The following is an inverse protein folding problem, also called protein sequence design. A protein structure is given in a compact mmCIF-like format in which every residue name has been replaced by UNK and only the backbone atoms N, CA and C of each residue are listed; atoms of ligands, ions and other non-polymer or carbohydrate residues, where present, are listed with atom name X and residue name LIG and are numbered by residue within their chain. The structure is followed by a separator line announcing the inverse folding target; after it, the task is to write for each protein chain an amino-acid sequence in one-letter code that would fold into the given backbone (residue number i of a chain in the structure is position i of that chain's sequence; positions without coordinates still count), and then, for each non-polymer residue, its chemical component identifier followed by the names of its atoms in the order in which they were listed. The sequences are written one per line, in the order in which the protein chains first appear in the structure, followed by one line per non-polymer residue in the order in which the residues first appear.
data_IF_866037574297
#
_entry.id   IF_866037574297
#
_cell.length_a   1.000
_cell.length_b   1.000
_cell.length_c   1.000
_cell.angle_alpha   90.00
_cell.angle_beta   90.00
_cell.angle_gamma   90.00
#
_symmetry.space_group_name_H-M   'P 1'
#
loop_
_entity.id
_entity.type
_entity.pdbx_description
1 polymer ?
#
# COMPACT_ATOMS: atom_id res chain seq x y z
N UNK A 1 -2.04 -10.34 -9.03
CA UNK A 1 -1.89 -9.20 -8.33
C UNK A 1 -0.93 -8.42 -8.51
N UNK A 2 0.38 -8.81 -8.94
CA UNK A 2 1.54 -8.03 -8.80
C UNK A 2 1.68 -6.89 -10.14
N UNK A 3 0.84 -7.50 -11.23
CA UNK A 3 1.28 -6.44 -12.40
C UNK A 3 0.41 -5.24 -11.57
N UNK A 4 -0.89 -5.79 -11.71
CA UNK A 4 -1.66 -4.30 -10.88
C UNK A 4 -0.90 -3.24 -10.07
N UNK A 5 -0.40 -4.30 -8.94
CA UNK A 5 0.87 -3.45 -8.19
C UNK A 5 1.46 -2.81 -8.76
N UNK A 6 2.29 -3.31 -9.68
CA UNK A 6 3.32 -2.32 -10.33
C UNK A 6 2.66 -1.43 -11.17
N UNK A 7 1.25 -1.17 -11.54
CA UNK A 7 0.85 -0.29 -12.39
C UNK A 7 0.02 1.04 -11.62
N UNK A 8 -0.01 0.62 -10.14
CA UNK A 8 -0.76 1.43 -9.55
C UNK A 8 0.84 2.39 -8.85
N UNK A 9 1.92 1.63 -8.57
CA UNK A 9 3.22 2.08 -8.27
C UNK A 9 3.78 2.86 -9.78
N UNK A 10 3.75 2.62 -11.00
CA UNK A 10 4.48 2.96 -12.19
C UNK A 10 3.31 4.74 -12.37
N UNK A 11 2.13 4.75 -11.62
CA UNK A 11 1.79 6.27 -11.76
C UNK A 11 1.75 7.02 -10.60
N UNK A 12 1.92 6.48 -9.64
CA UNK A 12 2.45 7.43 -8.84
C UNK A 12 3.90 8.16 -8.78
N UNK A 13 4.95 7.10 -9.31
CA UNK A 13 6.11 7.32 -9.84
C UNK A 13 5.97 8.46 -11.27
N UNK A 14 5.01 8.18 -11.85
CA UNK A 14 4.52 9.23 -12.64
C UNK A 14 4.44 10.73 -12.55
N UNK A 15 3.22 10.19 -11.30
CA UNK A 15 2.69 11.84 -11.25
C UNK A 15 3.83 12.42 -10.32
N UNK A 16 5.02 11.62 -9.47
CA UNK A 16 6.40 11.81 -8.71
C UNK A 16 5.47 12.96 -7.48
N UNK A 17 4.24 13.19 -7.15
CA UNK A 17 3.61 13.72 -6.07
C UNK A 17 2.19 13.16 -5.43
N UNK A 18 1.64 13.28 -4.37
CA UNK A 18 0.62 12.64 -3.48
C UNK A 18 0.68 11.32 -2.61
N UNK A 19 -0.02 10.91 -2.09
CA UNK A 19 -0.07 10.12 -0.96
C UNK A 19 -0.38 8.73 -1.59
N UNK A 20 0.70 7.57 -1.37
CA UNK A 20 0.82 6.08 -2.03
C UNK A 20 1.03 5.17 -0.98
N UNK A 21 -0.39 4.23 -0.94
CA UNK A 21 -0.43 3.16 0.82
C UNK A 21 -0.07 2.39 0.50
N UNK A 22 0.58 1.10 0.97
CA UNK A 22 1.05 -0.06 0.22
C UNK A 22 0.72 -1.53 1.16
N UNK A 23 -0.20 -2.13 1.22
CA UNK A 23 -0.19 -3.77 2.26
C UNK A 23 0.71 -4.53 2.06
N UNK A 24 1.40 -4.99 2.82
CA UNK A 24 2.81 -5.87 2.53
C UNK A 24 2.24 -7.81 3.11
N UNK A 25 1.52 -7.40 4.09
CA UNK A 25 0.63 -7.90 5.05
C UNK A 25 1.96 -8.76 5.81
N UNK A 26 3.11 -8.73 5.82
CA UNK A 26 4.21 -9.12 6.10
C UNK A 26 5.49 -8.58 6.18
N UNK A 27 6.44 -8.10 6.78
CA UNK A 27 7.96 -7.30 6.77
C UNK A 27 8.75 -8.00 5.45
N UNK A 28 8.70 -9.59 5.40
CA UNK A 28 9.77 -9.93 4.39
C UNK A 28 8.96 -9.48 3.29
N UNK A 29 8.48 -9.58 2.85
CA UNK A 29 7.46 -8.32 1.89
C UNK A 29 7.90 -7.05 1.36
N UNK A 30 7.95 -6.72 2.75
CA UNK A 30 8.58 -4.78 2.32
C UNK A 30 10.14 -5.09 1.89
N UNK A 31 10.80 -6.14 2.38
CA UNK A 31 12.69 -6.32 2.42
C UNK A 31 12.23 -6.26 0.86
N UNK A 32 11.83 -7.18 0.27
CA UNK A 32 11.11 -7.86 -1.15
C UNK A 32 11.37 -6.93 -1.84
N UNK A 33 10.33 -5.56 -1.74
CA UNK A 33 10.07 -4.29 -2.32
C UNK A 33 10.97 -3.33 -1.52
N UNK A 34 12.16 -3.11 -1.02
CA UNK A 34 12.73 -2.43 -0.67
C UNK A 34 13.07 -1.41 -1.79
N UNK A 35 13.99 -1.65 -2.72
CA UNK A 35 14.18 -0.94 -3.86
C UNK A 35 13.34 -0.33 -4.44
N UNK A 36 12.28 -1.34 -4.63
CA UNK A 36 11.56 -0.28 -5.29
C UNK A 36 10.55 1.12 -4.50
N UNK A 37 10.43 0.91 -3.34
CA UNK A 37 10.23 2.14 -2.37
C UNK A 37 10.82 3.00 -2.02
N UNK A 38 12.24 2.91 -2.15
CA UNK A 38 13.57 3.74 -1.99
C UNK A 38 13.37 4.14 -3.88
N UNK A 39 13.16 3.63 -4.79
CA UNK A 39 13.13 4.70 -5.76
C UNK A 39 12.10 5.60 -5.94
N UNK A 40 10.89 5.05 -5.40
CA UNK A 40 9.64 5.82 -5.26
C UNK A 40 9.55 6.73 -4.09
N UNK A 41 10.57 6.85 -3.18
CA UNK A 41 10.91 8.19 -2.19
C UNK A 41 11.76 9.08 -2.58
N UNK A 42 11.81 9.00 -4.09
CA UNK A 42 12.96 9.89 -4.44
C UNK A 42 11.76 11.22 -5.11
N UNK A 43 10.55 10.67 -4.88
CA UNK A 43 9.79 12.13 -5.56
C UNK A 43 8.81 12.51 -4.28
N UNK A 44 8.20 13.52 -4.49
CA UNK A 44 7.28 14.05 -3.41
C UNK A 44 6.50 13.64 -2.63
N UNK A 45 6.56 11.95 -2.63
CA UNK A 45 5.43 11.38 -2.51
C UNK A 45 5.72 10.92 -0.90
N UNK A 46 4.62 11.13 -0.10
CA UNK A 46 3.89 10.40 1.31
C UNK A 46 3.57 9.00 0.85
N UNK A 47 4.19 8.05 1.16
CA UNK A 47 4.58 6.86 0.87
C UNK A 47 4.25 6.18 2.82
N UNK A 48 3.31 5.27 2.41
CA UNK A 48 2.68 4.53 3.76
C UNK A 48 2.47 2.82 3.74
N UNK A 49 3.48 2.24 4.20
CA UNK A 49 3.44 0.42 4.33
C UNK A 49 2.98 -0.15 5.69
N UNK A 50 2.11 -1.16 4.94
CA UNK A 50 1.87 -1.85 6.30
C UNK A 50 1.79 -3.19 6.12
N UNK A 51 2.10 -3.82 7.73
CA UNK A 51 2.47 -5.02 7.40
C UNK A 51 1.79 -5.60 8.84
N UNK A 52 1.39 -7.15 9.13
CA UNK A 52 1.45 -7.33 10.63
C UNK A 52 2.54 -7.27 11.49
N UNK A 53 2.74 -7.06 12.92
CA UNK A 53 3.69 -7.16 13.77
C UNK A 53 4.76 -7.97 13.52
N UNK A 54 6.07 -7.47 13.78
CA UNK A 54 7.20 -8.57 13.89
C UNK A 54 8.54 -8.40 14.60
N UNK A 55 8.81 -8.76 15.18
CA UNK A 55 10.16 -8.50 15.79
C UNK A 55 11.19 -7.73 15.08
N UNK A 56 11.27 -7.28 14.00
CA UNK A 56 11.97 -6.64 12.88
C UNK A 56 11.24 -5.62 12.51
N UNK A 57 11.80 -4.49 12.97
CA UNK A 57 11.38 -2.50 12.33
C UNK A 57 11.69 -2.44 10.79
N UNK A 58 11.67 -2.90 9.36
CA UNK A 58 12.12 -2.46 8.18
C UNK A 58 12.37 -1.05 8.41
N UNK A 59 13.21 -0.16 8.14
CA UNK A 59 13.65 1.39 7.96
C UNK A 59 13.42 1.36 5.69
N UNK A 60 12.93 2.55 5.71
CA UNK A 60 12.93 2.63 4.22
C UNK A 60 13.20 4.23 4.42
N UNK A 61 14.00 4.77 3.74
CA UNK A 61 14.19 6.40 3.98
C UNK A 61 12.86 7.20 3.31
N UNK A 62 12.28 8.01 3.92
CA UNK A 62 10.99 8.68 2.88
C UNK A 62 10.13 7.66 3.29
N UNK A 63 9.96 6.40 3.55
CA UNK A 63 8.98 5.86 4.15
C UNK A 63 7.99 5.45 5.31
N UNK A 64 6.80 5.52 5.54
CA UNK A 64 6.40 5.11 6.68
C UNK A 64 6.11 3.78 6.63
N UNK A 65 6.84 2.97 7.71
CA UNK A 65 6.05 1.65 8.19
C UNK A 65 5.33 1.37 9.20
N UNK A 66 3.95 1.28 8.95
CA UNK A 66 2.92 1.00 9.75
C UNK A 66 2.86 -0.95 10.15
N UNK A 67 3.04 -0.94 11.50
CA UNK A 67 2.91 -2.65 12.02
C UNK A 67 1.55 -2.89 12.85
N UNK A 68 0.45 -3.71 11.88
CA UNK A 68 -0.57 -3.42 12.74
C UNK A 68 -1.17 -4.66 13.28
N UNK A 69 -1.52 -4.93 14.14
CA UNK A 69 -1.93 -6.09 14.75
C UNK A 69 -3.49 -6.36 14.67
N UNK A 70 -3.84 -5.90 12.83
CA UNK A 70 -5.04 -6.69 12.73
C UNK A 70 -5.36 -7.31 11.47
N UNK A 71 -6.18 -8.31 11.90
CA UNK A 71 -6.60 -9.05 10.90
C UNK A 71 -6.32 -8.65 9.47
N UNK A 72 -7.18 -7.66 9.12
CA UNK A 72 -7.28 -6.95 7.43
C UNK A 72 -6.12 -6.54 7.44
N UNK A 73 -5.09 -5.86 8.10
CA UNK A 73 -3.60 -5.83 7.37
C UNK A 73 -2.86 -6.88 7.13
N UNK A 74 -3.07 -8.23 7.59
CA UNK A 74 -2.62 -9.51 7.61
C UNK A 74 -2.98 -10.06 6.41
N UNK A 75 -4.25 -9.89 6.06
CA UNK A 75 -4.91 -10.92 5.38
C UNK A 75 -4.99 -10.29 3.82
N UNK A 76 -4.70 -8.60 3.93
CA UNK A 76 -4.50 -7.93 2.86
C UNK A 76 -3.82 -7.10 2.14
N UNK A 77 -4.19 -7.58 0.49
CA UNK A 77 -2.85 -6.98 -0.50
C UNK A 77 -3.45 -5.57 -0.47
N UNK A 78 -2.92 -4.73 -0.60
CA UNK A 78 -3.62 -3.46 -1.24
C UNK A 78 -2.25 -2.39 -1.73
N UNK A 79 -2.47 -1.26 -3.32
CA UNK A 79 -1.76 -0.74 -3.65
C UNK A 79 -2.68 0.75 -3.81
N UNK A 80 -2.78 2.02 -3.26
CA UNK A 80 -3.56 3.17 -3.20
C UNK A 80 -3.20 4.43 -3.80
N UNK A 81 -3.06 4.44 -4.46
CA UNK A 81 -2.55 6.24 -4.91
C UNK A 81 -3.82 7.37 -5.08
N UNK A 82 -3.69 8.39 -4.57
CA UNK A 82 -4.63 9.62 -4.54
C UNK A 82 -4.86 10.28 -5.63
N UNK A 83 -3.49 10.02 -6.43
CA UNK A 83 -3.85 11.14 -8.06
C UNK A 83 -2.68 12.07 -7.82
N UNK A 84 -2.14 12.27 -7.09
CA UNK A 84 -1.50 13.48 -6.49
C UNK A 84 -2.02 14.73 -7.13
N UNK A 85 -3.44 15.05 -6.70
CA UNK A 85 -3.90 16.45 -6.90
C UNK A 85 -5.10 15.76 -8.36
N UNK A 86 -4.61 14.98 -9.40
CA UNK A 86 -5.12 14.37 -9.81
C UNK A 86 -6.10 13.51 -10.30
N UNK A 87 -7.55 13.52 -10.49
CA UNK A 87 -7.98 12.49 -9.82
C UNK A 87 -8.44 11.49 -11.30
N UNK A 88 -7.86 11.94 -12.14
CA UNK A 88 -7.24 10.59 -13.09
C UNK A 88 -6.16 9.89 -12.69
N UNK A 89 -5.20 10.03 -12.38
CA UNK A 89 -4.47 9.45 -11.91
C UNK A 89 -4.89 8.94 -10.90
N UNK A 90 -5.32 9.19 -9.70
CA UNK A 90 -6.08 8.13 -8.79
C UNK A 90 -6.36 6.63 -9.42
N UNK A 91 -5.63 5.96 -8.48
CA UNK A 91 -5.93 4.45 -8.24
C UNK A 91 -6.19 3.66 -7.13
N UNK A 92 -6.34 2.12 -7.45
CA UNK A 92 -6.22 1.33 -6.26
C UNK A 92 -6.02 -0.33 -6.99
N UNK A 93 -5.55 -1.24 -5.72
CA UNK A 93 -5.61 -2.49 -6.06
C UNK A 93 -6.22 -2.79 -4.73
N UNK A 94 -7.27 -3.49 -4.43
CA UNK A 94 -7.10 -4.02 -2.91
C UNK A 94 -8.07 -5.80 -3.03
N UNK A 95 -7.17 -6.35 -2.59
CA UNK A 95 -7.19 -7.64 -2.58
C UNK A 95 -7.38 -8.43 -1.29
N UNK A 96 -8.32 -9.14 -1.04
CA UNK A 96 -7.66 -10.42 0.57
C UNK A 96 -7.31 -11.40 0.38
N UNK A 97 -6.40 -12.17 0.86
CA UNK A 97 -5.85 -13.38 0.93
C UNK A 97 -7.14 -14.88 0.96
N UNK A 98 -7.22 -15.35 0.63
CA UNK A 98 -8.22 -16.53 0.63
C UNK A 98 -7.69 -17.94 0.56
N UNK A 99 -8.40 -19.33 0.88
CA UNK A 99 -8.04 -20.30 1.10
C UNK A 99 -7.18 -20.74 2.21
N UNK A 100 -6.63 -22.65 1.80
CA UNK A 100 -5.58 -22.67 2.87
C UNK A 100 -4.18 -22.31 2.79
N UNK A 101 -3.89 -22.57 4.44
CA UNK A 101 -2.14 -22.24 4.33
C UNK A 101 -1.09 -22.43 2.54
N UNK A 102 -1.47 -23.48 2.35
CA UNK A 102 -0.37 -24.21 1.18
C UNK A 102 -0.87 -23.65 -0.05
N UNK A 103 -1.89 -23.17 -0.39
CA UNK A 103 -2.36 -22.67 -1.74
C UNK A 103 -2.94 -21.20 -1.35
N UNK A 104 -2.15 -19.90 -1.16
CA UNK A 104 -2.73 -18.49 -1.35
C UNK A 104 -3.02 -17.98 -2.44
N UNK A 105 -4.84 -18.08 -2.49
CA UNK A 105 -5.06 -17.12 -3.20
C UNK A 105 -5.30 -15.62 -3.35
N UNK A 106 -5.67 -14.85 -3.60
CA UNK A 106 -5.98 -13.58 -3.93
C UNK A 106 -7.26 -13.08 -4.46
N UNK A 107 -8.47 -12.81 -4.16
CA UNK A 107 -9.30 -12.33 -4.35
C UNK A 107 -9.50 -10.76 -4.38
N UNK A 108 -10.11 -9.79 -5.36
CA UNK A 108 -10.26 -8.63 -5.01
C UNK A 108 -10.26 -7.46 -6.78
N UNK A 109 -10.05 -6.32 -6.47
CA UNK A 109 -10.54 -5.46 -7.64
C UNK A 109 -9.17 -4.78 -7.71
N UNK A 110 -9.09 -3.92 -8.19
CA UNK A 110 -8.54 -2.68 -9.01
C UNK A 110 -9.33 -2.17 -9.80
N UNK A 111 -9.37 -0.41 -9.35
CA UNK A 111 -9.93 0.76 -10.20
C UNK A 111 -9.38 1.91 -10.03
N UNK A 112 -9.97 2.83 -10.66
CA UNK A 112 -9.50 4.09 -11.09
C UNK A 112 -10.65 5.09 -11.27
N UNK A 113 -11.74 4.99 -10.39
CA UNK A 113 -12.97 5.60 -10.00
C UNK A 113 -11.79 6.40 -8.49
N UNK A 114 -11.77 7.77 -8.40
CA UNK A 114 -11.85 8.08 -7.46
C UNK A 114 -12.58 8.51 -6.13
N UNK A 115 -13.21 7.94 -6.42
CA UNK A 115 -14.47 8.26 -5.30
C UNK A 115 -13.64 6.78 -4.43
N UNK A 116 -13.91 5.77 -4.70
CA UNK A 116 -13.88 4.52 -4.28
C UNK A 116 -12.13 4.47 -3.82
N UNK A 117 -11.35 5.02 -4.44
CA UNK A 117 -9.33 5.51 -4.01
C UNK A 117 -10.21 6.23 -2.41
N UNK A 118 -10.39 7.35 -2.57
CA UNK A 118 -10.92 8.06 -1.55
C UNK A 118 -10.92 7.55 -0.23
N UNK A 119 -12.28 6.89 -0.39
CA UNK A 119 -12.93 5.90 0.58
C UNK A 119 -12.17 4.81 1.62
N UNK A 120 -10.56 4.36 0.37
CA UNK A 120 -9.97 3.17 0.90
C UNK A 120 -9.03 4.37 2.08
N UNK A 121 -8.30 5.23 1.11
CA UNK A 121 -7.83 6.20 1.64
C UNK A 121 -8.19 6.16 3.05
N UNK A 122 -9.28 7.05 3.15
CA UNK A 122 -9.69 7.39 4.20
C UNK A 122 -10.54 6.79 5.42
N UNK A 123 -10.36 5.40 4.71
CA UNK A 123 -10.35 4.27 6.21
C UNK A 123 -9.05 3.48 6.43
N UNK A 124 -7.74 4.23 5.37
CA UNK A 124 -6.17 3.17 6.13
C UNK A 124 -6.29 4.69 6.85
N UNK A 125 -6.42 6.06 6.63
CA UNK A 125 -5.80 6.98 7.73
C UNK A 125 -6.88 7.17 9.24
N UNK A 126 -7.58 6.60 8.73
CA UNK A 126 -8.65 6.81 10.43
C UNK A 126 -8.33 5.65 11.32
N UNK A 127 -7.90 4.66 10.40
CA UNK A 127 -7.92 3.04 11.39
C UNK A 127 -5.90 3.05 11.77
N UNK A 128 -5.38 3.64 10.68
CA UNK A 128 -3.95 3.06 10.53
C UNK A 128 -3.14 4.06 10.80
N UNK A 129 -3.28 5.10 9.95
CA UNK A 129 -2.33 5.88 9.66
C UNK A 129 -2.31 6.89 10.49
N UNK A 130 -2.97 6.68 11.96
CA UNK A 130 -2.73 7.97 13.17
C UNK A 130 -1.44 8.18 13.41
N UNK A 131 -0.85 9.15 13.30
CA UNK A 131 0.70 9.17 14.02
C UNK A 131 0.32 8.84 15.84
N UNK A 132 1.36 7.91 16.23
CA UNK A 132 1.12 7.88 17.91
C UNK A 132 1.60 8.69 18.43
N UNK A 133 0.59 9.15 19.14
CA UNK A 133 0.49 10.39 20.07
C UNK A 133 1.99 9.62 21.00
#
# INVERSE_FOLDING_TARGET
MMAATREMEDRAWRAGTGELHAGFQRVGAIRAQKGVYEDLATKDLDIHTYCAPSDEHPEIEGVTVHQEDSREIRESWFVVFDGGGNPNDACALLAEERGDADERSFYGFWTYDPTIVGRVLDHLNEQYAVPLN
#
